data_IF_070561898448
#
_entry.id   IF_070561898448
#
_cell.length_a   1.000
_cell.length_b   1.000
_cell.length_c   1.000
_cell.angle_alpha   90.00
_cell.angle_beta   90.00
_cell.angle_gamma   90.00
#
_symmetry.space_group_name_H-M   'P 1'
#
loop_
_entity.id
_entity.type
_entity.pdbx_description
1 polymer ?
#
# COMPACT_ATOMS: atom_id res chain seq x y z
N UNK A 1 -15.98 10.10 -2.37
CA UNK A 1 -15.58 9.29 -3.57
C UNK A 1 -14.97 8.13 -3.34
N UNK A 2 -15.01 6.82 -4.38
CA UNK A 2 -13.86 6.23 -3.33
C UNK A 2 -12.11 6.89 -4.29
N UNK A 3 -11.36 6.07 -3.47
CA UNK A 3 -10.00 7.08 -3.63
C UNK A 3 -9.72 6.21 -5.08
N UNK A 4 -8.77 6.85 -5.89
CA UNK A 4 -8.23 5.99 -6.69
C UNK A 4 -6.55 5.24 -6.36
N UNK A 5 -6.76 4.20 -7.34
CA UNK A 5 -5.67 3.32 -6.99
C UNK A 5 -4.35 4.09 -7.37
N UNK A 6 -3.75 5.32 -7.97
CA UNK A 6 -3.01 6.12 -8.07
C UNK A 6 -2.44 6.45 -6.45
N UNK A 7 -4.13 7.14 -5.72
CA UNK A 7 -3.94 7.76 -4.68
C UNK A 7 -3.13 6.99 -3.16
N UNK A 8 -3.85 5.48 -3.38
CA UNK A 8 -3.02 4.80 -2.53
C UNK A 8 -2.00 4.16 -2.83
N UNK A 9 -1.41 4.10 -3.93
CA UNK A 9 0.04 4.07 -4.20
C UNK A 9 0.85 5.56 -3.63
N UNK A 10 0.53 6.51 -3.80
CA UNK A 10 0.92 7.58 -3.40
C UNK A 10 1.11 7.66 -1.85
N UNK A 11 -0.03 7.01 -1.21
CA UNK A 11 0.17 6.89 0.23
C UNK A 11 1.44 5.83 0.80
N UNK A 12 1.27 4.87 0.26
CA UNK A 12 2.27 4.15 0.45
C UNK A 12 3.86 4.23 -0.16
N UNK A 13 3.67 5.18 -0.77
CA UNK A 13 5.16 5.55 -1.23
C UNK A 13 5.66 6.58 -0.22
N UNK A 14 4.74 7.47 0.20
CA UNK A 14 4.99 8.52 1.41
C UNK A 14 5.47 7.78 2.54
N UNK A 15 5.03 6.74 2.63
CA UNK A 15 5.34 6.07 4.37
C UNK A 15 6.44 4.93 3.76
N UNK A 16 7.40 5.18 2.91
CA UNK A 16 7.90 4.55 2.97
C UNK A 16 8.48 3.07 2.10
N UNK A 17 6.87 2.30 1.86
CA UNK A 17 6.72 1.49 1.21
C UNK A 17 7.35 1.66 -0.56
N UNK A 18 8.07 0.18 -0.88
CA UNK A 18 8.90 -0.05 -1.69
C UNK A 18 7.93 -0.67 -2.72
N UNK A 19 7.55 -0.47 -3.98
CA UNK A 19 6.94 -0.99 -5.06
C UNK A 19 7.93 -2.01 -5.61
N UNK A 20 7.49 -3.65 -5.17
CA UNK A 20 8.43 -4.95 -6.38
C UNK A 20 7.90 -4.97 -7.65
N UNK A 21 8.17 -4.56 -8.41
CA UNK A 21 8.53 -4.46 -10.07
C UNK A 21 7.81 -5.80 -10.60
N UNK A 22 8.98 -6.93 -10.43
CA UNK A 22 9.01 -8.26 -10.31
C UNK A 22 7.98 -9.30 -10.05
N UNK A 23 7.28 -8.64 -9.10
CA UNK A 23 6.41 -9.40 -8.56
C UNK A 23 4.55 -9.05 -8.94
N UNK A 24 4.57 -8.38 -9.57
CA UNK A 24 3.52 -7.45 -10.17
C UNK A 24 3.40 -8.22 -11.31
N UNK A 25 2.32 -9.14 -11.50
CA UNK A 25 1.83 -9.48 -13.24
C UNK A 25 0.27 -8.87 -13.69
N UNK A 26 0.82 -7.81 -14.99
CA UNK A 26 -0.38 -7.00 -15.17
C UNK A 26 -0.64 -6.23 -14.57
N UNK A 27 -1.86 -5.64 -14.28
CA UNK A 27 -2.40 -4.34 -13.27
C UNK A 27 -2.36 -4.93 -11.91
N UNK A 28 -1.47 -5.67 -11.07
CA UNK A 28 -1.11 -5.83 -10.20
C UNK A 28 -0.15 -5.37 -9.55
N UNK A 29 0.60 -4.62 -8.58
CA UNK A 29 1.56 -3.95 -7.54
C UNK A 29 1.42 -4.81 -6.25
N UNK A 30 2.74 -5.54 -6.14
CA UNK A 30 3.15 -5.55 -5.02
C UNK A 30 4.10 -4.56 -4.04
N UNK A 31 3.70 -3.85 -2.95
CA UNK A 31 4.46 -2.99 -2.00
C UNK A 31 4.61 -3.70 -0.58
N UNK A 32 5.83 -3.30 -0.17
CA UNK A 32 6.74 -4.06 0.82
C UNK A 32 7.10 -2.75 1.65
N UNK A 33 7.16 -3.03 3.14
CA UNK A 33 8.03 -1.96 4.08
C UNK A 33 9.21 -2.39 5.17
N UNK A 34 10.27 -2.20 5.31
CA UNK A 34 11.29 -3.23 6.26
C UNK A 34 10.62 -3.44 6.98
N UNK A 35 10.25 -2.91 7.88
CA UNK A 35 9.41 -3.06 9.29
C UNK A 35 7.97 -4.10 9.41
N UNK A 36 7.63 -3.91 7.99
CA UNK A 36 6.53 -4.94 8.18
C UNK A 36 6.71 -6.50 7.16
N UNK A 37 6.26 -7.25 7.99
CA UNK A 37 6.39 -8.63 7.37
C UNK A 37 5.48 -8.86 6.29
N UNK A 38 4.22 -8.32 6.20
CA UNK A 38 3.24 -8.38 5.05
C UNK A 38 3.22 -7.81 4.08
N UNK A 39 3.22 -7.95 2.77
CA UNK A 39 2.95 -7.42 1.68
C UNK A 39 1.65 -6.49 1.66
N UNK A 40 1.60 -5.37 0.94
CA UNK A 40 0.28 -4.62 0.76
C UNK A 40 0.30 -4.99 -0.91
N UNK A 41 -0.95 -4.90 -1.39
CA UNK A 41 -1.55 -5.50 -2.84
C UNK A 41 -2.44 -4.94 -3.24
N UNK A 42 -1.94 -4.27 -4.53
CA UNK A 42 -2.69 -3.17 -5.38
C UNK A 42 -3.36 -3.65 -6.27
N UNK A 43 -4.69 -4.14 -6.76
CA UNK A 43 -4.72 -4.34 -8.07
C UNK A 43 -5.55 -3.27 -8.90
N UNK A 44 -5.63 -3.13 -10.08
CA UNK A 44 -6.28 -2.07 -10.90
C UNK A 44 -5.16 -1.32 -11.39
N UNK A 45 -5.41 -0.49 -13.06
CA UNK A 45 -4.63 0.69 -12.93
C UNK A 45 -5.19 2.18 -12.42
N UNK A 46 -4.07 2.65 -12.64
CA UNK A 46 -3.38 4.21 -11.41
C UNK A 46 -5.09 5.14 -11.85
N UNK A 47 -5.92 4.97 -12.98
CA UNK A 47 -6.90 5.88 -12.98
C UNK A 47 -8.24 5.46 -12.53
N UNK A 48 -8.42 3.82 -12.34
CA UNK A 48 -9.49 3.16 -11.64
C UNK A 48 -9.64 3.10 -9.94
N UNK A 49 -10.97 3.35 -9.81
CA UNK A 49 -11.35 3.70 -8.45
C UNK A 49 -10.77 2.00 -7.86
N UNK A 50 -10.71 2.24 -6.13
CA UNK A 50 -9.70 1.22 -5.29
C UNK A 50 -10.97 0.75 -4.88
N UNK A 51 -10.50 -0.66 -4.86
CA UNK A 51 -11.60 -1.32 -4.09
C UNK A 51 -11.57 -1.03 -2.60
N UNK A 52 -13.08 -1.21 -2.29
CA UNK A 52 -13.13 -0.66 -0.55
C UNK A 52 -11.70 -1.67 0.53
N UNK A 53 -11.97 -2.78 -0.26
CA UNK A 53 -10.64 -3.92 0.80
C UNK A 53 -9.47 -3.22 0.50
N UNK A 54 -8.98 -2.57 -0.90
CA UNK A 54 -7.54 -1.89 -1.02
C UNK A 54 -7.29 -0.56 -0.12
N UNK A 55 -8.57 0.04 0.11
CA UNK A 55 -8.22 1.31 0.89
C UNK A 55 -7.88 0.63 2.58
N UNK A 56 -8.81 -0.17 2.79
CA UNK A 56 -8.46 -0.60 4.11
C UNK A 56 -7.17 -1.81 4.61
N UNK A 57 -7.06 -2.41 3.45
CA UNK A 57 -5.54 -2.67 3.75
C UNK A 57 -4.27 -1.98 3.98
N UNK A 58 -4.33 -0.70 2.52
CA UNK A 58 -3.38 0.62 2.89
C UNK A 58 -3.13 1.44 3.71
N UNK A 59 -4.44 1.49 4.72
CA UNK A 59 -4.96 2.32 5.86
C UNK A 59 -4.37 1.35 7.30
N UNK A 60 -4.81 0.11 7.04
CA UNK A 60 -3.84 -0.69 8.30
C UNK A 60 -2.33 -1.00 7.91
N UNK A 61 -1.76 -1.22 6.75
CA UNK A 61 -0.78 -1.36 6.95
C UNK A 61 0.15 -0.01 7.17
N UNK A 62 -0.18 0.84 6.88
CA UNK A 62 0.00 2.35 7.24
C UNK A 62 0.01 2.38 9.15
N UNK A 63 -1.08 2.16 9.36
CA UNK A 63 -1.19 2.54 10.91
C UNK A 63 -0.49 1.76 11.62
N UNK A 64 -0.68 0.25 10.66
CA UNK A 64 0.56 -0.54 11.89
C UNK A 64 2.43 0.06 11.85
N UNK A 65 2.41 0.41 10.75
CA UNK A 65 3.58 0.53 10.52
C UNK A 65 3.79 2.05 11.47
N UNK A 66 3.05 3.46 11.74
CA UNK A 66 3.01 4.20 12.74
C UNK A 66 3.04 3.51 13.66
N UNK A 67 2.34 2.33 14.53
CA UNK A 67 3.04 2.13 15.76
C UNK A 67 3.60 1.23 15.96
N UNK A 68 4.62 0.78 15.04
CA UNK A 68 5.76 -0.06 14.98
C UNK A 68 6.97 1.29 15.62
N UNK A 69 6.93 2.34 14.42
CA UNK A 69 7.60 3.36 14.90
C UNK A 69 7.89 4.19 15.87
N UNK A 70 6.51 4.18 16.79
CA UNK A 70 5.98 4.73 18.16
C UNK A 70 6.60 4.09 19.45
N UNK A 71 6.66 2.57 19.29
CA UNK A 71 7.08 1.85 20.23
C UNK A 71 8.16 1.30 19.91
N UNK A 72 9.36 2.40 19.25
CA UNK A 72 10.81 2.27 19.07
C UNK A 72 11.56 3.27 20.00
N UNK A 73 10.42 4.55 20.73
CA UNK A 73 10.46 5.47 21.56
C UNK A 73 10.38 5.19 23.16
#
# INVERSE_FOLDING_TARGET
>A
MPKKVRELKQMLHKAGFILLPKRGKGSHSYWLHALLSKPVVLSGKDSNDAKPYQEKDVIAAIEELEQLQQGDE
#
